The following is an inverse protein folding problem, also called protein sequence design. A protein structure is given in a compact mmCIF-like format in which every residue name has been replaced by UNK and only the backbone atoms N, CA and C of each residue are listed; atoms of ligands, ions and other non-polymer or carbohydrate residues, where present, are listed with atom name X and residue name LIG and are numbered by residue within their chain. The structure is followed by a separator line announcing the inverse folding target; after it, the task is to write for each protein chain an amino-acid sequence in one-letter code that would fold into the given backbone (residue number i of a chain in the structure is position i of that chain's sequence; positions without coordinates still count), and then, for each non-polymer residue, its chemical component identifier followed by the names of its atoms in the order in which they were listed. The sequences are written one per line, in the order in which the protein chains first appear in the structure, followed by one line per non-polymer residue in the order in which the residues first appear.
data_IF_582733339700
#
_entry.id   IF_582733339700
#
_cell.length_a   1.000
_cell.length_b   1.000
_cell.length_c   1.000
_cell.angle_alpha   90.00
_cell.angle_beta   90.00
_cell.angle_gamma   90.00
#
_symmetry.space_group_name_H-M   'P 1'
#
loop_
_entity.id
_entity.type
_entity.pdbx_description
1 polymer ?
#
# COMPACT_ATOMS: atom_id res chain seq x y z
N UNK A 1 15.77 11.68 -3.84
CA UNK A 1 14.63 11.07 -2.92
C UNK A 1 13.48 9.97 -3.26
N UNK A 2 13.77 8.93 -3.25
CA UNK A 2 13.14 8.22 -3.80
C UNK A 2 11.89 7.79 -3.26
N UNK A 3 10.58 8.04 -4.76
CA UNK A 3 9.06 8.10 -4.17
C UNK A 3 8.78 6.64 -3.21
N UNK A 4 9.02 5.97 -3.74
CA UNK A 4 8.67 4.58 -3.16
C UNK A 4 9.62 4.14 -2.03
N UNK A 5 9.20 4.31 -1.07
CA UNK A 5 10.90 3.86 -0.06
C UNK A 5 9.65 3.15 0.76
N UNK A 6 10.63 2.33 1.61
CA UNK A 6 9.65 1.14 2.40
C UNK A 6 9.34 2.25 3.75
N UNK A 7 7.82 2.69 4.53
CA UNK A 7 7.32 2.99 5.01
C UNK A 7 6.55 4.08 4.49
N UNK A 8 6.87 4.60 3.18
CA UNK A 8 6.08 5.24 3.10
C UNK A 8 4.74 5.24 2.49
N UNK A 9 3.61 6.15 2.93
CA UNK A 9 2.40 6.05 2.29
C UNK A 9 1.86 6.15 0.40
N UNK A 10 0.78 5.25 0.53
CA UNK A 10 0.48 5.83 -0.91
C UNK A 10 -0.75 5.60 -1.10
N UNK A 11 -1.23 6.01 -1.87
CA UNK A 11 -2.83 5.69 -2.48
C UNK A 11 -2.98 4.88 -3.99
N UNK A 12 -3.62 3.78 -3.47
CA UNK A 12 -3.70 2.72 -4.86
C UNK A 12 -5.05 3.46 -5.86
N UNK A 13 -4.25 3.79 -6.94
CA UNK A 13 -5.05 4.96 -8.11
C UNK A 13 -5.21 3.84 -9.15
N UNK A 14 -5.49 2.51 -9.26
CA UNK A 14 -6.48 1.70 -9.91
C UNK A 14 -6.54 0.47 -9.61
N UNK A 15 -7.63 0.20 -10.24
CA UNK A 15 -8.27 -1.25 -10.00
C UNK A 15 -9.24 -1.28 -8.76
N UNK A 16 -9.51 -2.80 -8.20
CA UNK A 16 -10.44 -2.72 -7.26
C UNK A 16 -10.68 -2.14 -6.02
N UNK A 17 -9.30 -1.63 -5.03
CA UNK A 17 -9.21 -0.56 -4.17
C UNK A 17 -8.72 0.74 -5.15
N UNK A 18 -8.76 1.20 -5.58
CA UNK A 18 -8.51 2.68 -6.13
C UNK A 18 -9.14 3.37 -4.95
N UNK A 19 -8.13 4.76 -4.58
CA UNK A 19 -8.45 5.21 -3.64
C UNK A 19 -8.26 5.11 -1.69
N UNK A 20 -7.89 3.29 -1.94
CA UNK A 20 -7.51 3.20 -0.45
C UNK A 20 -5.79 3.46 -0.23
N UNK A 21 -5.59 4.01 1.01
CA UNK A 21 -4.54 4.19 1.30
C UNK A 21 -3.65 2.91 1.55
N UNK A 22 -2.51 2.79 1.40
CA UNK A 22 -1.26 1.41 1.32
C UNK A 22 -0.13 1.97 2.37
N UNK A 23 0.38 1.42 2.68
CA UNK A 23 1.84 1.38 3.29
C UNK A 23 2.83 0.65 2.66
N UNK A 24 4.02 0.95 2.13
CA UNK A 24 4.99 0.25 0.92
C UNK A 24 5.66 -0.61 2.46
N UNK A 25 5.61 -2.06 2.72
CA UNK A 25 5.90 -2.77 3.43
C UNK A 25 7.91 -2.89 2.87
N UNK A 26 7.77 -3.81 1.27
CA UNK A 26 8.66 -3.89 1.17
C UNK A 26 8.94 -3.73 -0.55
N UNK A 27 9.91 -3.54 -1.13
CA UNK A 27 10.41 -3.37 -2.17
C UNK A 27 10.86 -4.74 -2.42
N UNK A 28 9.95 -5.54 -3.45
CA UNK A 28 10.14 -6.73 -4.00
C UNK A 28 11.33 -6.57 -5.34
N UNK A 29 11.32 -5.53 -6.23
CA UNK A 29 11.55 -5.65 -7.66
C UNK A 29 11.23 -3.56 -8.10
N UNK A 30 12.34 -3.79 -9.19
CA UNK A 30 12.22 -2.81 -9.55
C UNK A 30 10.72 -1.81 -10.28
N UNK A 31 9.83 -2.74 -10.40
CA UNK A 31 8.49 -2.35 -10.67
C UNK A 31 7.67 -2.90 -9.76
N UNK A 32 7.76 -3.87 -8.82
CA UNK A 32 6.67 -4.21 -8.02
C UNK A 32 6.91 -4.21 -6.23
N UNK A 33 5.91 -4.04 -5.28
CA UNK A 33 6.34 -3.19 -3.95
C UNK A 33 5.03 -4.43 -3.39
N UNK A 34 5.65 -5.07 -2.39
CA UNK A 34 4.59 -5.70 -0.81
C UNK A 34 4.19 -4.15 -0.28
N UNK A 35 2.81 -4.16 -0.56
CA UNK A 35 2.15 -2.87 0.49
C UNK A 35 1.20 -3.77 1.28
N UNK A 36 0.72 -2.99 2.53
CA UNK A 36 -0.03 -2.99 3.28
C UNK A 36 -1.07 -2.05 3.26
N UNK A 37 -2.40 -2.30 2.76
CA UNK A 37 -3.79 -1.88 2.87
C UNK A 37 -3.99 -0.93 4.29
N UNK A 38 -4.05 -0.19 4.50
CA UNK A 38 -4.53 0.54 5.68
C UNK A 38 -6.25 0.53 5.65
N UNK A 39 -6.85 -0.46 6.21
CA UNK A 39 -8.62 -0.33 6.21
C UNK A 39 -8.71 0.43 7.32
N UNK A 40 -8.95 1.97 7.06
CA UNK A 40 -9.27 3.03 7.49
C UNK A 40 -10.68 3.11 8.73
N UNK A 41 -10.89 3.40 9.75
CA UNK A 41 -11.49 3.52 10.62
C UNK A 41 -12.86 2.45 10.67
N UNK A 42 -13.18 1.93 12.11
CA UNK A 42 -14.15 1.09 12.71
C UNK A 42 -13.93 -0.28 12.13
N UNK A 43 -13.05 -1.31 12.86
CA UNK A 43 -13.25 -2.52 13.47
C UNK A 43 -12.40 -2.89 14.28
N UNK A 44 -12.78 -2.85 15.57
CA UNK A 44 -11.97 -3.30 16.83
C UNK A 44 -11.27 -4.86 16.77
N UNK A 45 -10.42 -4.86 17.42
CA UNK A 45 -9.93 -5.50 18.29
C UNK A 45 -9.75 -7.01 17.78
N UNK A 46 -10.25 -7.62 16.51
CA UNK A 46 -9.61 -9.36 16.27
C UNK A 46 -9.49 -9.48 14.88
N UNK A 47 -8.13 -9.52 14.31
CA UNK A 47 -7.33 -10.37 14.28
C UNK A 47 -7.71 -10.70 12.36
N UNK A 48 -8.23 -9.50 11.63
CA UNK A 48 -7.87 -9.77 10.35
C UNK A 48 -7.05 -8.89 10.10
N UNK A 49 -5.58 -9.70 9.66
CA UNK A 49 -4.57 -9.30 8.99
C UNK A 49 -4.29 -8.86 8.04
N UNK A 50 -3.41 -7.81 8.58
CA UNK A 50 -3.10 -6.84 7.59
C UNK A 50 -2.39 -7.56 6.15
N UNK A 51 -3.52 -7.70 4.91
CA UNK A 51 -3.08 -8.45 3.88
C UNK A 51 -1.92 -7.70 3.08
N UNK A 52 -1.14 -8.44 3.26
CA UNK A 52 -0.01 -7.78 2.66
C UNK A 52 0.31 -8.71 0.85
N UNK A 53 0.05 -7.20 -0.09
CA UNK A 53 -0.09 -7.49 -1.12
C UNK A 53 0.94 -7.08 -2.58
N UNK A 54 1.33 -7.77 -3.57
CA UNK A 54 2.27 -7.21 -4.08
C UNK A 54 1.57 -6.34 -4.97
N UNK A 55 1.54 -5.04 -5.57
CA UNK A 55 1.18 -4.06 -6.31
C UNK A 55 2.08 -3.61 -7.38
N UNK A 56 2.15 -3.43 -8.47
CA UNK A 56 2.92 -2.42 -9.62
C UNK A 56 3.13 -1.06 -8.91
N UNK A 57 4.52 -0.47 -8.51
CA UNK A 57 4.66 0.46 -8.73
C UNK A 57 3.83 2.08 -9.51
N UNK A 58 3.68 1.55 -11.05
CA UNK A 58 2.83 2.27 -11.69
C UNK A 58 1.25 2.42 -11.26
N UNK A 59 0.71 1.93 -10.00
CA UNK A 59 -1.15 1.78 -9.65
C UNK A 59 -0.69 2.89 -8.30
N UNK A 60 0.20 2.84 -7.37
CA UNK A 60 0.58 3.92 -6.31
C UNK A 60 1.16 5.21 -6.15
N UNK A 61 0.37 5.97 -6.01
CA UNK A 61 0.60 7.49 -5.79
C UNK A 61 1.40 7.64 -4.57
N UNK A 62 2.33 8.04 -4.25
CA UNK A 62 3.06 8.59 -2.55
C UNK A 62 2.18 9.95 -2.75
N UNK A 63 1.52 9.38 -1.25
CA UNK A 63 0.87 10.88 -0.67
C UNK A 63 2.30 11.74 -0.25
N UNK A 64 1.86 13.03 -0.38
CA UNK A 64 2.96 13.74 -0.38
C UNK A 64 2.82 14.34 1.52
#
# INVERSE_FOLDING_TARGET
MNAMEVGRKCVVLTGRRAGMTCTIKKVVDNNFVEVELDAKKNASKDAKGKKVRKMNKLHLEPLK
#
